data_IF_618337811532
#
_entry.id   IF_618337811532
#
_cell.length_a   1.000
_cell.length_b   1.000
_cell.length_c   1.000
_cell.angle_alpha   90.00
_cell.angle_beta   90.00
_cell.angle_gamma   90.00
#
_symmetry.space_group_name_H-M   'P 1'
#
loop_
_entity.id
_entity.type
_entity.pdbx_description
1 polymer ?
#
# COMPACT_ATOMS: atom_id res chain seq x y z
N UNK A 1 -2.98 2.33 17.94
CA UNK A 1 -2.76 2.33 16.29
C UNK A 1 -0.60 2.34 16.27
N UNK A 2 -0.48 1.47 15.13
CA UNK A 2 1.28 1.28 15.26
C UNK A 2 1.24 1.49 13.71
N UNK A 3 2.56 2.53 13.50
CA UNK A 3 2.91 2.71 11.94
C UNK A 3 4.64 2.39 12.20
N UNK A 4 4.77 1.93 10.67
CA UNK A 4 6.08 1.54 9.98
C UNK A 4 6.16 2.81 8.83
N UNK A 5 7.21 3.43 8.98
CA UNK A 5 7.84 4.26 7.44
C UNK A 5 9.28 3.76 7.35
N UNK A 6 9.64 3.21 5.96
CA UNK A 6 10.56 3.01 5.32
C UNK A 6 10.43 3.45 3.94
N UNK A 7 11.87 3.41 3.75
CA UNK A 7 12.51 4.06 2.14
C UNK A 7 12.85 2.35 1.42
N UNK A 8 12.17 1.44 1.30
CA UNK A 8 12.16 0.48 0.94
C UNK A 8 12.11 0.53 -0.85
N UNK A 9 13.05 -0.23 -1.38
CA UNK A 9 13.50 0.13 -2.75
C UNK A 9 12.62 0.40 -3.84
N UNK A 10 11.86 -0.61 -4.18
CA UNK A 10 10.85 -0.80 -4.98
C UNK A 10 9.44 -0.27 -4.60
N UNK A 11 8.64 0.05 -3.34
CA UNK A 11 7.87 1.40 -2.97
C UNK A 11 8.28 2.78 -3.24
N UNK A 12 9.70 2.66 -2.66
CA UNK A 12 10.11 3.97 -3.09
C UNK A 12 10.48 4.18 -4.47
N UNK A 13 10.47 3.04 -5.38
CA UNK A 13 10.99 3.44 -6.70
C UNK A 13 9.53 3.57 -7.22
N UNK A 14 8.35 3.09 -6.84
CA UNK A 14 7.28 3.48 -7.41
C UNK A 14 6.62 4.54 -7.08
N UNK A 15 6.92 5.27 -5.71
CA UNK A 15 6.70 6.67 -5.28
C UNK A 15 7.17 7.66 -5.75
N UNK A 16 8.48 7.43 -6.72
CA UNK A 16 9.35 8.54 -7.37
C UNK A 16 8.79 8.58 -8.33
N UNK A 17 8.04 7.77 -9.44
CA UNK A 17 6.97 8.05 -10.11
C UNK A 17 5.35 8.58 -9.95
N UNK A 18 5.51 8.78 -9.12
CA UNK A 18 4.07 9.56 -7.91
C UNK A 18 2.68 8.71 -8.75
N UNK A 19 2.99 7.13 -8.88
CA UNK A 19 2.21 6.67 -9.31
C UNK A 19 0.82 5.83 -7.75
N UNK A 20 0.02 5.71 -7.68
CA UNK A 20 -0.58 4.21 -6.85
C UNK A 20 -0.07 2.88 -7.30
N UNK A 21 -0.40 2.32 -6.53
CA UNK A 21 -0.24 0.71 -6.73
C UNK A 21 -1.73 0.44 -6.79
N UNK A 22 -2.11 -0.46 -8.15
CA UNK A 22 -3.60 -0.41 -8.37
C UNK A 22 -3.26 -1.57 -8.02
N UNK A 23 -4.93 -2.28 -8.26
CA UNK A 23 -5.32 -3.57 -8.12
C UNK A 23 -4.81 -4.45 -9.10
N UNK A 24 -3.49 -4.35 -9.38
CA UNK A 24 -2.81 -5.53 -10.40
C UNK A 24 -2.60 -6.67 -9.88
N UNK A 25 -3.30 -6.94 -8.48
CA UNK A 25 -2.96 -8.66 -8.04
C UNK A 25 -3.98 -8.05 -6.41
N UNK A 26 -4.93 -9.21 -6.57
CA UNK A 26 -5.54 -9.68 -5.54
C UNK A 26 -4.85 -9.52 -3.80
N UNK A 27 -3.62 -9.31 -3.52
CA UNK A 27 -3.10 -9.08 -2.43
C UNK A 27 -2.39 -7.61 -2.09
N UNK A 28 -3.24 -6.66 -2.63
CA UNK A 28 -3.23 -5.04 -2.77
C UNK A 28 -4.30 -4.82 -1.56
N UNK A 29 -5.53 -5.72 -1.19
CA UNK A 29 -6.43 -5.87 -0.28
C UNK A 29 -5.44 -5.72 1.22
N UNK A 30 -4.24 -6.28 1.34
CA UNK A 30 -3.54 -6.00 2.67
C UNK A 30 -3.76 -4.50 2.90
N UNK A 31 -3.54 -4.31 2.17
CA UNK A 31 -3.76 -2.51 2.10
C UNK A 31 -4.86 -2.11 2.83
N UNK A 32 -5.79 -3.05 3.30
CA UNK A 32 -7.15 -2.27 3.43
C UNK A 32 -8.36 -1.63 2.37
N UNK A 33 -7.58 -2.00 1.06
CA UNK A 33 -8.47 -1.28 0.13
C UNK A 33 -8.78 -1.94 -0.91
N UNK A 34 -9.08 -1.74 -2.57
CA UNK A 34 -8.16 -2.22 -3.69
C UNK A 34 -7.06 -1.42 -4.08
N UNK A 35 -6.12 -0.31 -3.21
CA UNK A 35 -5.36 0.12 -3.89
C UNK A 35 -4.50 0.27 -2.68
N UNK A 36 -3.00 1.33 -3.19
CA UNK A 36 -2.23 1.79 -2.11
C UNK A 36 -2.19 3.38 -2.49
N UNK A 37 -2.52 4.28 -2.16
CA UNK A 37 -2.66 5.81 -2.24
C UNK A 37 -1.11 6.31 -2.69
N UNK A 38 -0.74 6.84 -3.65
CA UNK A 38 0.35 7.73 -3.38
C UNK A 38 0.32 9.56 -2.89
N UNK A 39 0.18 9.76 -1.83
CA UNK A 39 0.50 10.74 -1.55
C UNK A 39 1.27 12.14 -2.49
N UNK A 40 0.96 13.27 -2.41
CA UNK A 40 1.80 14.29 -2.68
C UNK A 40 3.26 14.45 -1.96
N UNK A 41 3.65 14.68 -3.13
CA UNK A 41 5.28 15.43 -2.28
C UNK A 41 5.03 16.41 -1.19
N UNK A 42 5.42 16.52 0.81
CA UNK A 42 5.54 17.34 1.35
C UNK A 42 7.11 17.27 2.02
N UNK A 43 7.65 18.59 2.03
CA UNK A 43 8.85 18.15 2.99
C UNK A 43 8.76 17.37 4.38
N UNK A 44 9.79 16.79 4.62
CA UNK A 44 9.94 15.70 5.38
C UNK A 44 9.96 16.35 6.62
N UNK A 45 9.01 15.79 7.97
CA UNK A 45 8.88 16.08 9.30
C UNK A 45 8.18 17.46 9.25
N UNK A 46 7.12 17.95 8.13
CA UNK A 46 6.24 18.52 7.83
C UNK A 46 5.14 18.31 8.80
N UNK A 47 3.80 19.50 9.07
CA UNK A 47 2.94 19.15 9.51
C UNK A 47 1.92 18.45 8.23
N UNK A 48 2.16 19.07 7.05
CA UNK A 48 1.38 18.96 5.88
C UNK A 48 1.49 17.38 5.27
N UNK A 49 2.79 17.03 5.84
CA UNK A 49 3.35 15.39 5.53
C UNK A 49 2.51 14.87 6.06
N UNK A 50 2.09 14.85 7.25
CA UNK A 50 1.89 14.14 8.54
C UNK A 50 -0.12 14.28 8.44
N UNK A 51 -0.49 15.36 7.56
CA UNK A 51 -2.02 15.67 7.48
C UNK A 51 -2.16 14.87 6.28
N UNK A 52 -1.53 14.73 5.38
CA UNK A 52 -1.51 13.78 3.76
C UNK A 52 -1.59 12.73 4.26
N UNK A 53 -0.77 11.92 5.03
CA UNK A 53 -0.27 10.72 5.52
C UNK A 53 -1.96 10.12 6.32
N UNK A 54 -2.52 11.11 7.23
CA UNK A 54 -3.34 11.03 8.17
C UNK A 54 -5.22 10.56 7.19
N UNK A 55 -5.45 11.72 6.01
CA UNK A 55 -6.16 11.38 5.64
C UNK A 55 -5.85 10.52 4.23
N UNK A 56 -4.81 9.92 3.77
CA UNK A 56 -4.37 8.46 2.98
C UNK A 56 -5.06 7.17 3.37
N UNK A 57 -4.89 7.41 4.94
CA UNK A 57 -5.22 6.12 5.89
C UNK A 57 -6.91 6.14 6.40
N UNK A 58 -7.70 6.90 5.95
CA UNK A 58 -8.90 7.02 6.48
C UNK A 58 -9.92 5.18 5.60
N UNK A 59 -9.11 4.76 6.23
CA UNK A 59 -9.93 3.44 6.26
C UNK A 59 -8.51 2.42 5.77
N UNK A 60 -7.41 2.63 5.49
CA UNK A 60 -6.55 2.17 4.54
C UNK A 60 -5.20 1.65 5.73
N UNK A 61 -4.57 1.05 5.28
CA UNK A 61 -3.61 0.51 6.13
C UNK A 61 -2.04 0.74 5.38
N UNK A 62 -1.76 1.12 3.97
CA UNK A 62 -0.68 1.85 3.68
C UNK A 62 -0.66 2.77 3.11
N UNK A 63 0.17 3.84 2.89
CA UNK A 63 0.00 4.78 1.36
C UNK A 63 1.70 5.11 0.99
N UNK A 64 2.07 5.09 -0.49
CA UNK A 64 3.18 5.26 -0.87
C UNK A 64 2.95 7.20 -0.72
N UNK A 65 4.72 7.62 -0.18
CA UNK A 65 4.99 9.09 -0.23
C UNK A 65 5.74 9.86 -1.20
N UNK A 66 5.32 10.32 -2.29
CA UNK A 66 5.78 10.81 -3.47
C UNK A 66 7.29 11.15 -3.32
N UNK A 67 8.44 10.72 -4.35
CA UNK A 67 9.38 10.96 -4.09
C UNK A 67 10.14 10.69 -2.52
N UNK A 68 9.72 9.83 -1.71
CA UNK A 68 10.27 9.47 -0.57
C UNK A 68 9.84 8.16 -0.04
N UNK A 69 8.94 7.23 0.17
CA UNK A 69 8.91 6.14 0.77
C UNK A 69 7.60 5.73 0.85
N UNK A 70 7.28 4.70 1.95
CA UNK A 70 6.05 4.06 2.21
C UNK A 70 5.64 4.08 3.48
N UNK A 71 4.64 4.47 3.93
CA UNK A 71 4.07 4.38 5.08
C UNK A 71 3.00 3.14 5.15
N UNK A 72 3.19 2.44 6.61
CA UNK A 72 2.34 1.06 6.66
C UNK A 72 1.90 1.41 8.23
N UNK A 73 0.29 0.84 8.22
CA UNK A 73 0.34 1.06 9.87
C UNK A 73 -0.76 -0.32 9.97
N UNK A 74 -1.02 -0.73 11.19
CA UNK A 74 -1.54 -1.81 11.68
C UNK A 74 -2.16 -1.80 13.28
N UNK A 75 -2.91 -2.99 13.70
CA UNK A 75 -3.52 -3.05 14.91
C UNK A 75 -1.93 -3.11 16.00
N UNK A 76 -1.35 -3.91 15.65
CA UNK A 76 0.19 -4.00 16.45
C UNK A 76 1.33 -3.74 15.11
N UNK A 77 2.80 -3.43 15.75
CA UNK A 77 3.26 -3.61 15.35
C UNK A 77 3.99 -4.73 14.13
N UNK A 78 3.52 -5.71 14.57
CA UNK A 78 3.54 -6.92 13.91
C UNK A 78 2.99 -6.95 12.52
N UNK A 79 1.62 -6.08 12.80
CA UNK A 79 0.99 -5.66 11.47
C UNK A 79 1.25 -5.11 10.71
N UNK A 80 1.50 -4.18 11.05
CA UNK A 80 2.59 -2.75 10.55
C UNK A 80 3.32 -3.10 9.48
N UNK A 81 4.15 -4.31 9.74
CA UNK A 81 5.47 -4.64 9.33
C UNK A 81 5.12 -5.67 8.57
N UNK A 82 4.45 -6.52 8.74
CA UNK A 82 3.80 -7.30 7.83
C UNK A 82 2.89 -6.60 6.70
N UNK A 83 2.23 -5.26 6.88
CA UNK A 83 1.81 -4.81 6.00
C UNK A 83 3.20 -4.51 5.12
N UNK A 84 3.97 -3.63 5.66
CA UNK A 84 5.28 -3.14 4.67
C UNK A 84 5.85 -4.08 3.53
N UNK A 85 6.45 -4.72 4.41
CA UNK A 85 6.90 -6.38 4.02
C UNK A 85 5.62 -6.48 2.49
N UNK A 86 4.36 -6.62 2.58
CA UNK A 86 3.82 -7.25 1.38
C UNK A 86 3.41 -6.12 0.57
N UNK A 87 3.34 -4.83 0.75
CA UNK A 87 3.41 -3.29 -0.64
C UNK A 87 5.25 -4.09 -0.79
N UNK A 88 6.22 -3.65 -0.10
CA UNK A 88 7.31 -3.88 -0.96
C UNK A 88 7.37 -4.67 -2.09
N UNK A 89 6.71 -5.90 -1.44
CA UNK A 89 6.63 -7.14 -2.55
C UNK A 89 6.20 -7.09 -3.63
N UNK A 90 4.96 -6.81 -3.68
CA UNK A 90 3.86 -5.95 -4.44
C UNK A 90 4.13 -4.80 -5.49
N UNK A 91 4.98 -3.77 -4.70
CA UNK A 91 5.59 -3.19 -5.47
C UNK A 91 6.78 -3.37 -6.92
N UNK A 92 7.86 -4.17 -6.21
CA UNK A 92 8.47 -4.84 -6.81
C UNK A 92 7.89 -5.63 -8.14
N UNK A 93 6.95 -6.74 -8.05
CA UNK A 93 5.97 -7.38 -9.02
C UNK A 93 5.45 -6.31 -9.69
N UNK A 94 5.04 -5.31 -9.49
CA UNK A 94 4.13 -4.34 -10.45
C UNK A 94 5.45 -3.72 -10.86
N UNK A 95 6.54 -3.37 -10.84
CA UNK A 95 7.50 -2.56 -11.53
C UNK A 95 7.62 -4.11 -12.10
N UNK A 96 7.95 -4.75 -11.86
CA UNK A 96 8.48 -6.06 -13.40
C UNK A 96 7.82 -5.80 -14.14
N UNK A 97 6.07 -5.96 -13.89
CA UNK A 97 5.14 -6.19 -15.29
C UNK A 97 4.98 -5.46 -15.70
N UNK A 98 4.95 -3.53 -15.16
CA UNK A 98 5.48 -3.07 -15.99
C UNK A 98 6.23 -2.70 -17.36
N UNK A 99 7.94 -3.04 -17.05
CA UNK A 99 8.82 -3.45 -17.59
C UNK A 99 8.28 -4.45 -18.95
N UNK A 100 7.76 -5.41 -18.40
CA UNK A 100 7.68 -5.82 -19.33
C UNK A 100 6.25 -5.73 -20.14
N UNK A 101 5.18 -5.11 -19.82
CA UNK A 101 3.65 -4.33 -20.75
C UNK A 101 3.33 -3.89 -19.48
N UNK A 102 1.61 -3.69 -19.80
CA UNK A 102 0.77 -3.23 -19.16
C UNK A 102 0.06 -4.16 -18.33
N UNK A 103 0.31 -3.89 -17.07
CA UNK A 103 -0.37 -5.10 -16.10
C UNK A 103 -2.13 -4.86 -16.46
N UNK A 104 -3.00 -6.06 -16.52
CA UNK A 104 -4.10 -6.08 -15.99
C UNK A 104 -4.62 -6.26 -14.76
N UNK A 105 -5.63 -5.57 -14.65
CA UNK A 105 -6.28 -4.90 -13.10
C UNK A 105 -7.30 -4.98 -12.80
N UNK A 106 -7.70 -6.30 -11.90
CA UNK A 106 -8.84 -6.25 -11.23
C UNK A 106 -9.66 -5.87 -11.25
N UNK A 107 -11.12 -6.11 -11.66
CA UNK A 107 -12.31 -4.97 -11.35
C UNK A 107 -12.82 -4.92 -9.85
N UNK A 108 -13.62 -3.76 -9.98
CA UNK A 108 -14.09 -3.56 -8.68
C UNK A 108 -14.59 -4.55 -7.75
N UNK A 109 -15.53 -5.58 -8.26
CA UNK A 109 -16.19 -6.22 -8.47
C UNK A 109 -15.59 -7.82 -7.79
N UNK A 110 -14.60 -7.75 -8.33
CA UNK A 110 -13.13 -8.87 -7.77
C UNK A 110 -12.76 -8.19 -6.61
N UNK A 111 -12.31 -7.24 -6.86
CA UNK A 111 -11.73 -6.43 -5.47
C UNK A 111 -12.37 -6.65 -4.22
N UNK A 112 -14.22 -6.58 -4.07
CA UNK A 112 -14.66 -6.49 -3.44
C UNK A 112 -14.90 -7.71 -2.76
N UNK A 113 -15.08 -9.15 -3.51
CA UNK A 113 -15.17 -10.48 -3.33
C UNK A 113 -14.11 -10.94 -2.72
N UNK A 114 -12.82 -10.15 -2.95
CA UNK A 114 -11.18 -10.54 -2.06
C UNK A 114 -11.70 -9.67 -0.99
N UNK A 115 -11.83 -8.55 -0.55
CA UNK A 115 -11.73 -7.79 0.47
C UNK A 115 -12.88 -8.51 1.74
N UNK A 116 -14.02 -9.17 1.35
CA UNK A 116 -14.96 -9.94 1.53
C UNK A 116 -14.24 -11.19 2.50
N UNK A 117 -13.35 -12.03 1.28
CA UNK A 117 -13.04 -12.94 1.48
C UNK A 117 -11.54 -13.19 3.05
N UNK A 118 -11.13 -12.03 2.86
CA UNK A 118 -9.85 -11.47 3.82
C UNK A 118 -10.17 -11.02 4.99
N UNK A 119 -11.46 -10.45 5.27
CA UNK A 119 -11.89 -10.34 7.11
C UNK A 119 -11.89 -12.19 7.44
N UNK A 120 -12.21 -12.92 6.61
CA UNK A 120 -12.65 -14.36 7.46
C UNK A 120 -11.44 -14.74 7.28
N UNK A 121 -10.36 -14.91 6.30
CA UNK A 121 -9.01 -15.58 6.00
C UNK A 121 -8.14 -15.47 7.27
N UNK A 122 -8.07 -13.29 7.26
CA UNK A 122 -7.20 -13.49 8.89
C UNK A 122 -7.65 -14.09 9.98
N UNK A 123 -8.94 -14.57 9.95
CA UNK A 123 -9.46 -14.59 11.82
C UNK A 123 -8.93 -16.29 11.75
N UNK A 124 -9.48 -17.15 10.81
CA UNK A 124 -8.29 -18.06 10.91
C UNK A 124 -6.72 -18.64 11.41
N UNK A 125 -6.30 -17.58 10.39
CA UNK A 125 -4.47 -17.73 11.20
C UNK A 125 -4.24 -17.20 12.39
N UNK A 126 -5.32 -17.05 13.61
CA UNK A 126 -5.00 -16.63 14.81
C UNK A 126 -4.60 -17.59 15.41
#
# INVERSE_FOLDING_TARGET
>A
HHGVQVHSVHATALACLRRPLPAFHYMVAVAGGDSVPCVPYHLFGSEALSQAVAQAFGGRHACLLANHGLVAGGTSLAHAMSVALEIESLCEAYLAALAAGEPALLSRDEMAAVIARFKTYRAARR
#
